data_IF_480039942063
#
_entry.id   IF_480039942063
#
_cell.length_a   1.000
_cell.length_b   1.000
_cell.length_c   1.000
_cell.angle_alpha   90.00
_cell.angle_beta   90.00
_cell.angle_gamma   90.00
#
_symmetry.space_group_name_H-M   'P 1'
#
loop_
_entity.id
_entity.type
_entity.pdbx_description
1 polymer ?
#
# COMPACT_ATOMS: atom_id res chain seq x y z
N UNK A 1 -23.61 -4.59 25.78
CA UNK A 1 -24.07 -4.34 24.12
C UNK A 1 -23.11 -4.39 23.21
N UNK A 2 -22.86 -5.03 22.42
CA UNK A 2 -22.11 -4.56 21.07
C UNK A 2 -21.59 -3.52 20.46
N UNK A 3 -20.81 -2.90 20.59
CA UNK A 3 -20.74 -1.55 19.51
C UNK A 3 -20.80 -1.82 18.14
N UNK A 4 -21.52 -1.10 17.66
CA UNK A 4 -21.89 -1.46 15.76
C UNK A 4 -20.09 -0.68 15.44
N UNK A 5 -19.47 -2.07 14.54
CA UNK A 5 -18.49 -2.05 14.23
C UNK A 5 -18.47 -0.93 13.29
N UNK A 6 -19.03 -0.32 12.32
CA UNK A 6 -19.39 0.58 11.33
C UNK A 6 -19.19 2.29 12.35
N UNK A 7 -20.00 2.27 13.07
CA UNK A 7 -19.90 3.47 14.49
C UNK A 7 -18.68 3.42 14.67
N UNK A 8 -17.92 2.39 15.48
CA UNK A 8 -16.39 2.35 16.08
C UNK A 8 -15.74 2.88 14.92
N UNK A 9 -16.07 2.45 13.32
CA UNK A 9 -14.60 2.51 12.40
C UNK A 9 -15.09 3.89 12.24
N UNK A 10 -16.71 4.63 11.92
CA UNK A 10 -16.69 6.27 11.58
C UNK A 10 -16.41 7.31 12.63
N UNK A 11 -16.20 6.68 13.54
CA UNK A 11 -16.00 7.52 15.04
C UNK A 11 -13.93 7.45 14.87
N UNK A 12 -13.50 6.42 14.98
CA UNK A 12 -12.02 6.05 14.72
C UNK A 12 -11.56 7.16 13.81
N UNK A 13 -12.21 6.97 12.59
CA UNK A 13 -11.60 7.60 11.07
C UNK A 13 -11.58 8.99 10.90
N UNK A 14 -12.99 9.65 11.68
CA UNK A 14 -13.02 11.29 12.01
C UNK A 14 -12.30 11.52 13.10
N UNK A 15 -11.54 11.19 14.42
CA UNK A 15 -11.03 11.22 15.50
C UNK A 15 -9.34 11.55 14.14
N UNK A 16 -8.74 10.78 13.31
CA UNK A 16 -7.38 10.70 12.63
C UNK A 16 -7.53 11.86 12.21
N UNK A 17 -8.69 11.69 10.92
CA UNK A 17 -8.80 12.75 9.83
C UNK A 17 -8.96 14.32 10.47
N UNK A 18 -9.17 14.76 12.07
CA UNK A 18 -9.13 15.60 12.59
C UNK A 18 -7.20 16.07 12.57
N UNK A 19 -6.97 15.37 12.51
CA UNK A 19 -5.12 15.41 12.90
C UNK A 19 -4.67 15.35 11.71
N UNK A 20 -5.00 15.72 10.50
CA UNK A 20 -4.54 15.93 9.40
C UNK A 20 -4.60 17.00 8.46
N UNK A 21 -3.90 17.57 7.96
CA UNK A 21 -4.53 18.43 7.06
C UNK A 21 -5.11 18.10 5.77
N UNK A 22 -5.86 19.36 5.16
CA UNK A 22 -6.58 18.97 4.09
C UNK A 22 -5.84 18.52 2.78
N UNK A 23 -4.62 18.71 2.51
CA UNK A 23 -3.75 18.42 1.39
C UNK A 23 -2.79 16.89 1.62
N UNK A 24 -3.36 16.47 2.88
CA UNK A 24 -2.73 14.83 3.25
C UNK A 24 -3.75 13.87 2.71
N UNK A 25 -2.88 13.09 1.61
CA UNK A 25 -3.95 11.86 1.33
C UNK A 25 -3.33 10.71 2.68
N UNK A 26 -4.68 10.28 2.90
CA UNK A 26 -5.05 9.42 3.76
C UNK A 26 -4.74 7.81 3.18
N UNK A 27 -3.93 6.92 3.76
CA UNK A 27 -4.35 5.61 3.64
C UNK A 27 -4.65 4.78 4.75
N UNK A 28 -5.92 4.11 4.36
CA UNK A 28 -5.92 2.95 5.69
C UNK A 28 -5.55 1.97 5.55
N UNK A 29 -4.36 1.42 6.47
CA UNK A 29 -3.84 -0.12 6.58
C UNK A 29 -5.28 -0.53 7.08
N UNK A 30 -5.15 -1.84 5.96
CA UNK A 30 -6.58 -2.55 6.95
C UNK A 30 -5.11 -4.30 7.11
N UNK A 31 -4.21 -4.38 7.16
CA UNK A 31 -3.46 -5.65 7.14
C UNK A 31 -4.21 -6.40 8.64
N UNK A 32 -4.10 -7.70 8.76
CA UNK A 32 -4.78 -8.12 9.77
C UNK A 32 -6.31 -7.63 10.17
N UNK A 33 -6.83 -7.32 9.61
CA UNK A 33 -8.07 -6.79 9.80
C UNK A 33 -8.87 -7.32 8.52
N UNK A 34 -10.43 -8.13 8.91
CA UNK A 34 -10.84 -8.65 7.45
C UNK A 34 -11.34 -8.08 6.51
N UNK A 35 -12.08 -8.15 5.52
CA UNK A 35 -12.53 -7.80 4.38
C UNK A 35 -13.73 -7.01 4.92
N UNK A 36 -14.61 -7.26 5.59
CA UNK A 36 -15.86 -6.63 6.42
C UNK A 36 -15.55 -5.31 6.96
N UNK A 37 -14.32 -4.94 7.07
CA UNK A 37 -14.09 -4.09 7.55
C UNK A 37 -13.47 -2.72 6.73
N UNK A 38 -12.75 -3.77 5.45
CA UNK A 38 -12.72 -2.75 4.24
C UNK A 38 -13.43 -2.27 3.73
N UNK A 39 -14.63 -2.53 3.42
CA UNK A 39 -15.97 -2.58 2.92
C UNK A 39 -16.58 -1.44 3.55
N UNK A 40 -16.63 -1.68 5.09
CA UNK A 40 -17.51 -0.70 6.06
C UNK A 40 -16.11 0.49 5.93
N UNK A 41 -15.43 0.54 5.60
CA UNK A 41 -14.37 2.24 5.46
C UNK A 41 -14.69 2.77 3.79
N UNK A 42 -14.98 1.75 2.91
CA UNK A 42 -15.47 2.16 2.16
C UNK A 42 -16.37 3.03 2.11
N UNK A 43 -17.43 2.57 2.53
CA UNK A 43 -18.81 3.16 2.92
C UNK A 43 -18.70 4.24 3.36
N UNK A 44 -17.74 4.60 4.83
CA UNK A 44 -17.32 5.49 5.02
C UNK A 44 -16.22 6.58 4.40
N UNK A 45 -15.99 6.03 3.12
CA UNK A 45 -15.59 7.23 2.06
C UNK A 45 -14.27 6.83 1.84
N UNK A 46 -13.90 5.86 2.54
CA UNK A 46 -12.15 5.92 2.56
C UNK A 46 -11.87 5.35 0.92
N UNK A 47 -10.90 6.19 0.76
CA UNK A 47 -10.64 6.25 -0.92
C UNK A 47 -9.09 5.49 -1.32
N UNK A 48 -8.48 5.58 0.29
CA UNK A 48 -7.14 4.80 -0.62
C UNK A 48 -6.82 3.71 0.69
N UNK A 49 -6.33 2.64 0.16
CA UNK A 49 -6.37 1.38 1.43
C UNK A 49 -4.68 0.83 0.98
N UNK A 50 -3.95 -0.02 1.72
CA UNK A 50 -3.18 0.02 2.20
C UNK A 50 -3.08 -2.29 3.00
N UNK A 51 -2.35 -2.62 2.28
CA UNK A 51 -1.78 -3.52 2.73
C UNK A 51 -0.34 -4.08 2.52
N UNK A 52 0.03 -5.44 3.03
CA UNK A 52 1.47 -5.57 3.32
C UNK A 52 1.52 -7.06 3.19
N UNK A 53 0.48 -8.00 2.63
CA UNK A 53 0.58 -8.86 2.09
C UNK A 53 -0.28 -9.59 0.67
N UNK A 54 0.41 -9.82 0.15
CA UNK A 54 0.01 -10.03 -1.39
C UNK A 54 -1.57 -11.14 -0.82
N UNK A 55 -1.60 -11.84 -0.34
CA UNK A 55 -3.17 -12.57 -0.38
C UNK A 55 -4.08 -11.81 0.03
N UNK A 56 -3.81 -10.43 0.99
CA UNK A 56 -5.04 -10.16 1.67
C UNK A 56 -5.59 -9.24 0.70
N UNK A 57 -4.40 -8.76 0.11
CA UNK A 57 -4.39 -7.50 -0.61
C UNK A 57 -5.33 -8.45 -2.18
N UNK A 58 -4.87 -9.35 -2.54
CA UNK A 58 -5.55 -10.42 -3.60
C UNK A 58 -6.86 -10.02 -3.40
N UNK A 59 -7.41 -10.48 -2.06
CA UNK A 59 -8.76 -11.19 -1.44
C UNK A 59 -9.47 -9.72 -1.03
N UNK A 60 -8.85 -8.77 -1.01
CA UNK A 60 -9.91 -7.34 -0.73
C UNK A 60 -10.09 -6.61 -1.54
N UNK A 61 -8.73 -6.05 -2.56
CA UNK A 61 -9.03 -5.51 -3.72
C UNK A 61 -9.84 -5.52 -4.70
N UNK A 62 -10.48 -6.73 -4.86
CA UNK A 62 -11.48 -6.77 -6.04
C UNK A 62 -12.69 -6.38 -5.29
N UNK A 63 -12.73 -6.74 -4.36
CA UNK A 63 -13.91 -6.43 -3.20
C UNK A 63 -14.35 -5.35 -2.56
N UNK A 64 -13.31 -4.80 -3.04
CA UNK A 64 -13.49 -2.89 -2.14
C UNK A 64 -12.61 -1.99 -3.47
N UNK A 65 -13.68 -0.95 -3.81
CA UNK A 65 -13.42 -0.10 -4.25
C UNK A 65 -12.67 0.97 -3.72
N UNK A 66 -11.43 1.12 -4.12
CA UNK A 66 -10.21 2.47 -4.43
C UNK A 66 -8.97 2.40 -4.62
N UNK A 67 -8.10 2.68 -4.32
CA UNK A 67 -6.80 2.48 -4.48
C UNK A 67 -6.22 1.67 -3.58
N UNK A 68 -5.31 1.16 -4.04
CA UNK A 68 -5.13 -0.39 -3.27
C UNK A 68 -3.46 0.03 -3.23
N UNK A 69 -2.71 0.00 -2.62
CA UNK A 69 -1.50 0.62 -1.96
C UNK A 69 -0.90 -1.14 -1.23
N UNK A 70 0.58 -1.92 -2.29
CA UNK A 70 1.44 -2.55 -1.38
C UNK A 70 2.48 -2.13 -0.30
N UNK A 71 2.40 -2.41 0.30
CA UNK A 71 3.56 -1.72 1.04
C UNK A 71 3.86 -2.86 2.07
N UNK A 72 4.38 -3.92 1.32
CA UNK A 72 5.67 -5.11 2.11
C UNK A 72 6.62 -5.19 1.23
N UNK A 73 7.70 -5.56 1.70
CA UNK A 73 8.48 -6.11 1.08
C UNK A 73 8.30 -6.45 -0.11
N UNK A 74 8.91 -6.71 -1.14
CA UNK A 74 8.71 -7.12 -2.57
C UNK A 74 9.14 -8.59 -2.77
N UNK A 75 8.92 -9.72 -3.13
CA UNK A 75 9.16 -11.17 -3.17
C UNK A 75 9.25 -11.12 -4.74
N UNK A 76 10.20 -11.59 -5.62
CA UNK A 76 9.97 -11.50 -7.03
C UNK A 76 9.10 -12.57 -6.86
N UNK A 77 8.82 -13.96 -6.48
CA UNK A 77 7.63 -14.91 -6.95
C UNK A 77 6.38 -14.48 -6.84
N UNK A 78 6.60 -13.15 -6.27
CA UNK A 78 4.84 -12.35 -5.74
C UNK A 78 4.48 -11.42 -6.60
N UNK A 79 5.40 -11.23 -7.36
CA UNK A 79 4.93 -9.53 -8.46
C UNK A 79 4.16 -9.85 -9.34
N UNK A 80 4.03 -10.71 -9.99
CA UNK A 80 2.58 -11.22 -10.60
C UNK A 80 1.47 -10.62 -10.08
N UNK A 81 1.32 -11.66 -8.87
CA UNK A 81 0.17 -11.45 -7.87
C UNK A 81 -0.40 -10.06 -7.60
N UNK A 82 0.89 -9.46 -6.99
CA UNK A 82 0.74 -7.79 -6.23
C UNK A 82 0.41 -7.10 -7.36
N UNK A 83 0.63 -7.05 -8.78
CA UNK A 83 0.73 -6.38 -10.07
C UNK A 83 -0.79 -6.33 -10.26
N UNK A 84 -1.39 -7.89 -9.98
CA UNK A 84 -2.92 -7.77 -10.32
C UNK A 84 -3.76 -7.14 -9.72
N UNK A 85 -3.78 -6.63 -8.32
CA UNK A 85 -4.36 -5.82 -7.70
C UNK A 85 -3.70 -4.47 -7.09
N UNK A 86 -2.88 -4.63 -6.96
CA UNK A 86 -2.09 -2.96 -6.56
C UNK A 86 -2.30 -2.35 -7.86
N UNK A 87 -2.41 -0.70 -7.38
CA UNK A 87 -2.20 0.25 -8.20
C UNK A 87 -0.80 1.56 -7.48
N UNK A 88 -0.49 1.06 -6.33
CA UNK A 88 0.68 2.01 -6.19
C UNK A 88 1.72 0.81 -5.25
N UNK A 89 2.93 0.53 -5.69
CA UNK A 89 3.68 0.06 -4.80
C UNK A 89 5.04 0.74 -3.97
N UNK A 90 4.92 0.44 -2.76
CA UNK A 90 5.67 2.13 -2.02
C UNK A 90 6.98 1.48 -1.83
N UNK A 91 7.39 0.17 -1.71
CA UNK A 91 8.37 -0.20 -1.56
C UNK A 91 9.87 -0.77 -2.57
N UNK A 92 9.98 -0.33 -3.82
CA UNK A 92 10.64 -0.48 -4.60
C UNK A 92 11.95 0.50 -4.01
N UNK A 93 13.02 -0.65 -4.01
CA UNK A 93 14.44 -0.02 -3.36
C UNK A 93 15.88 -0.49 -4.46
N UNK A 94 15.53 -1.37 -5.20
CA UNK A 94 16.79 -1.21 -6.02
C UNK A 94 16.14 -1.62 -7.35
N UNK A 95 17.50 -1.28 -8.29
CA UNK A 95 17.18 -1.50 -9.91
C UNK A 95 16.45 -2.92 -9.78
N UNK A 96 16.63 -3.46 -9.54
CA UNK A 96 16.33 -5.20 -10.15
C UNK A 96 14.64 -5.39 -9.84
N UNK A 97 14.04 -4.51 -8.78
CA UNK A 97 12.98 -4.73 -8.74
C UNK A 97 12.07 -4.00 -9.83
N UNK A 98 12.67 -2.39 -10.37
CA UNK A 98 11.98 -2.12 -11.41
C UNK A 98 11.96 -2.82 -12.29
N UNK A 99 12.87 -3.46 -13.09
CA UNK A 99 12.59 -4.37 -13.90
C UNK A 99 11.63 -5.24 -13.42
N UNK A 100 11.49 -5.87 -12.91
CA UNK A 100 10.50 -7.11 -12.11
C UNK A 100 9.08 -6.48 -12.49
N UNK A 101 9.04 -5.31 -11.80
CA UNK A 101 7.69 -4.75 -11.84
C UNK A 101 7.14 -4.26 -12.98
N UNK A 102 8.17 -3.69 -13.39
CA UNK A 102 7.73 -3.38 -15.00
C UNK A 102 7.25 -4.28 -16.00
N UNK A 103 7.70 -5.87 -15.76
CA UNK A 103 7.75 -6.96 -16.48
C UNK A 103 6.75 -7.66 -16.18
N UNK A 104 5.93 -8.00 -14.65
CA UNK A 104 5.16 -8.02 -14.13
C UNK A 104 3.73 -7.59 -14.62
N UNK A 105 3.49 -6.00 -14.41
CA UNK A 105 2.87 -5.33 -14.72
C UNK A 105 1.77 -5.51 -15.80
N UNK A 106 0.67 -5.57 -16.05
CA UNK A 106 -0.21 -5.19 -16.90
C UNK A 106 -1.06 -4.03 -17.31
N UNK A 107 -0.92 -3.32 -16.28
CA UNK A 107 -1.54 -1.82 -16.46
C UNK A 107 -0.47 -1.13 -15.74
N UNK A 108 -0.39 0.00 -15.59
CA UNK A 108 0.51 1.72 -15.26
C UNK A 108 0.22 1.47 -13.64
N UNK A 109 1.60 1.30 -12.80
CA UNK A 109 1.48 0.71 -11.25
C UNK A 109 2.49 2.04 -10.93
N UNK A 110 1.68 2.61 -10.14
CA UNK A 110 2.41 3.88 -9.50
C UNK A 110 3.45 3.62 -8.48
N UNK A 111 4.53 4.06 -8.75
CA UNK A 111 5.93 3.66 -7.55
C UNK A 111 6.19 4.65 -6.79
N UNK A 112 6.57 4.28 -5.60
CA UNK A 112 7.80 5.30 -4.48
C UNK A 112 9.29 4.14 -4.42
N UNK A 113 10.04 4.84 -3.74
CA UNK A 113 11.34 4.73 -3.78
C UNK A 113 11.34 4.58 -2.13
N UNK A 114 11.70 3.43 -1.87
CA UNK A 114 11.68 3.25 -0.23
C UNK A 114 12.59 3.40 0.18
N UNK A 115 13.62 4.72 1.00
CA UNK A 115 14.66 4.98 1.50
C UNK A 115 15.21 4.57 2.64
N UNK A 116 16.13 3.83 2.90
CA UNK A 116 16.88 3.70 4.77
C UNK A 116 17.23 4.70 5.19
N UNK A 117 16.53 4.87 6.42
CA UNK A 117 17.07 6.42 6.77
C UNK A 117 18.47 6.12 7.79
N UNK A 118 18.37 4.99 8.25
CA UNK A 118 19.57 4.27 8.73
C UNK A 118 20.52 3.36 8.06
N UNK A 119 20.43 3.39 7.30
CA UNK A 119 21.57 2.54 6.06
C UNK A 119 21.54 1.09 6.42
N UNK A 120 20.65 0.68 7.19
CA UNK A 120 20.07 -0.79 7.62
C UNK A 120 19.33 -1.51 6.69
N UNK A 121 20.27 -1.58 5.27
CA UNK A 121 19.28 -2.41 4.18
C UNK A 121 18.77 -3.14 4.13
N UNK A 122 19.14 -4.40 4.73
CA UNK A 122 18.27 -5.70 5.23
C UNK A 122 17.07 -5.51 5.90
N UNK A 123 16.56 -4.14 6.20
CA UNK A 123 14.88 -4.55 6.72
C UNK A 123 14.31 -3.83 5.15
N UNK A 124 15.21 -3.65 4.38
CA UNK A 124 14.38 -3.15 3.25
C UNK A 124 14.87 -1.20 3.23
N UNK A 125 14.66 -0.64 1.68
CA UNK A 125 14.86 0.66 1.65
C UNK A 125 16.37 0.74 0.92
N UNK A 126 16.56 1.12 -0.04
CA UNK A 126 17.53 1.79 -0.69
C UNK A 126 18.41 3.33 0.04
N UNK A 127 19.82 2.87 0.09
CA UNK A 127 20.61 4.11 0.58
C UNK A 127 20.51 4.94 -0.44
N UNK A 128 20.41 6.36 0.22
CA UNK A 128 20.35 7.52 -0.53
C UNK A 128 21.03 7.72 -1.83
N UNK A 129 22.16 7.16 -1.62
CA UNK A 129 22.80 7.15 -2.64
C UNK A 129 22.98 6.58 -3.78
N UNK A 130 21.92 6.00 -4.00
CA UNK A 130 21.34 4.95 -5.02
C UNK A 130 20.18 5.28 -5.41
N UNK A 131 19.23 6.71 -4.68
CA UNK A 131 18.27 6.89 -5.33
C UNK A 131 18.09 7.66 -6.67
N UNK A 132 19.04 7.93 -7.27
CA UNK A 132 19.03 8.87 -8.78
C UNK A 132 19.24 7.41 -9.73
N UNK A 133 19.94 6.43 -9.48
CA UNK A 133 20.07 5.21 -10.08
C UNK A 133 18.79 4.48 -10.45
N UNK A 134 18.01 4.56 -9.36
CA UNK A 134 16.98 3.80 -9.07
C UNK A 134 15.44 4.73 -9.73
N UNK A 135 15.82 5.86 -9.95
CA UNK A 135 14.55 6.30 -10.37
C UNK A 135 15.03 6.80 -11.15
N UNK A 136 16.04 7.02 -12.47
CA UNK A 136 16.02 7.07 -13.96
C UNK A 136 16.33 5.74 -14.54
N UNK A 137 15.75 4.20 -13.79
CA UNK A 137 15.44 3.66 -14.34
C UNK A 137 13.86 3.30 -14.33
N UNK A 138 12.78 3.82 -13.61
CA UNK A 138 11.29 4.25 -13.24
C UNK A 138 10.65 5.01 -14.77
#
# INVERSE_FOLDING_TARGET
MAIDRKAELAQNLAAVKATIPNNVHLIVVTKTFPLSDAQLLQELGVAEFGENRDQEGKEKAPLVHGKWHFQGQLQSNKLKSICSWADVIQTIDTPRYVDLVSKAAEKEIEVFIQVSLDGQTHRGGALATDLNSIADQI
#
